data_IF_020212531242
#
_entry.id   IF_020212531242
#
_cell.length_a   1.000
_cell.length_b   1.000
_cell.length_c   1.000
_cell.angle_alpha   90.00
_cell.angle_beta   90.00
_cell.angle_gamma   90.00
#
_symmetry.space_group_name_H-M   'P 1'
#
loop_
_entity.id
_entity.type
_entity.pdbx_description
1 polymer ?
#
# COMPACT_ATOMS: atom_id res chain seq x y z
N UNK A 1 81.30 23.02 -12.27
CA UNK A 1 79.95 23.09 -13.17
C UNK A 1 79.94 21.60 -13.30
N UNK A 2 78.72 21.04 -12.24
CA UNK A 2 78.25 19.65 -13.14
C UNK A 2 77.12 19.84 -12.48
N UNK A 3 75.88 19.26 -13.03
CA UNK A 3 74.50 19.57 -13.38
C UNK A 3 74.13 17.90 -13.06
N UNK A 4 73.63 18.01 -12.00
CA UNK A 4 72.91 16.47 -11.56
C UNK A 4 71.40 16.83 -11.54
N UNK A 5 71.35 15.82 -12.41
CA UNK A 5 69.26 15.78 -13.01
C UNK A 5 69.12 14.89 -11.65
N UNK A 6 67.98 15.42 -11.12
CA UNK A 6 67.06 14.66 -10.16
C UNK A 6 65.77 14.28 -10.99
N UNK A 7 65.76 13.16 -10.84
CA UNK A 7 64.10 12.39 -11.81
C UNK A 7 63.63 12.46 -11.15
N UNK A 8 62.12 13.06 -11.40
CA UNK A 8 60.76 12.97 -10.78
C UNK A 8 60.08 12.00 -11.16
N UNK A 9 59.64 11.61 -9.90
CA UNK A 9 59.02 10.13 -9.90
C UNK A 9 57.39 10.97 -10.03
N UNK A 10 56.55 10.74 -11.58
CA UNK A 10 55.60 10.58 -11.09
C UNK A 10 54.57 9.77 -10.77
N UNK A 11 54.00 10.19 -9.39
CA UNK A 11 53.13 9.01 -8.52
C UNK A 11 51.81 9.13 -9.43
N UNK A 12 51.35 7.91 -9.97
CA UNK A 12 50.16 7.52 -11.04
C UNK A 12 49.21 7.28 -10.03
N UNK A 13 48.44 8.17 -8.79
CA UNK A 13 46.99 7.92 -8.52
C UNK A 13 45.89 7.06 -9.50
N UNK A 14 46.06 6.06 -9.09
CA UNK A 14 45.27 5.24 -10.12
C UNK A 14 43.94 5.32 -8.89
N UNK A 15 42.86 6.04 -9.25
CA UNK A 15 41.70 6.17 -8.44
C UNK A 15 40.84 5.29 -8.90
N UNK A 16 40.72 3.54 -8.71
CA UNK A 16 39.26 3.19 -8.47
C UNK A 16 38.29 3.50 -8.36
N UNK A 17 37.81 4.44 -9.22
CA UNK A 17 36.39 4.73 -9.36
C UNK A 17 35.27 2.85 -8.56
N UNK A 18 35.32 2.80 -7.36
CA UNK A 18 34.48 1.74 -6.56
C UNK A 18 32.34 2.00 -7.00
N UNK A 19 32.28 1.21 -8.11
CA UNK A 19 30.72 1.30 -8.22
C UNK A 19 30.44 0.59 -7.51
N UNK A 20 29.44 1.65 -6.46
CA UNK A 20 28.51 1.16 -5.51
C UNK A 20 27.26 0.61 -6.00
N UNK A 21 27.18 -0.78 -5.94
CA UNK A 21 26.06 -1.30 -6.55
C UNK A 21 25.02 -1.10 -5.38
N UNK A 22 23.87 -0.15 -5.41
CA UNK A 22 22.50 -0.27 -4.80
C UNK A 22 22.05 -1.19 -5.24
N UNK A 23 21.66 -2.29 -3.75
CA UNK A 23 20.46 -3.66 -3.87
C UNK A 23 19.52 -2.87 -3.46
N UNK A 24 18.54 -2.54 -4.40
CA UNK A 24 17.16 -2.30 -3.83
C UNK A 24 16.54 -3.54 -2.72
N UNK A 25 16.24 -3.14 -2.01
CA UNK A 25 15.40 -4.12 -1.19
C UNK A 25 14.03 -3.59 -0.85
N UNK A 26 13.41 -5.16 -1.15
CA UNK A 26 11.81 -4.97 -0.75
C UNK A 26 11.20 -4.69 0.87
N UNK A 27 10.11 -3.60 1.08
CA UNK A 27 10.12 -3.10 2.74
C UNK A 27 8.67 -3.61 2.64
N UNK A 28 8.10 -3.79 3.60
CA UNK A 28 6.51 -3.98 3.44
C UNK A 28 5.91 -2.51 4.46
N UNK A 29 4.74 -2.74 3.87
CA UNK A 29 3.89 -1.32 4.56
C UNK A 29 2.54 -2.28 4.88
N UNK A 30 2.54 -3.17 6.37
CA UNK A 30 1.28 -3.43 6.33
C UNK A 30 -0.23 -2.65 6.94
N UNK A 31 -0.90 -3.44 6.74
CA UNK A 31 -2.28 -2.55 7.07
C UNK A 31 -2.22 -2.18 8.57
N UNK A 32 -2.26 -2.79 9.41
CA UNK A 32 -1.63 -2.62 11.06
C UNK A 32 -0.53 -2.22 11.71
N UNK A 33 0.34 -2.93 11.49
CA UNK A 33 1.91 -2.80 11.81
C UNK A 33 2.96 -1.80 11.22
N UNK A 34 2.24 -1.58 10.26
CA UNK A 34 2.85 -0.17 9.73
C UNK A 34 4.05 -0.50 8.55
N UNK A 35 4.76 0.72 8.25
CA UNK A 35 6.20 0.14 7.67
C UNK A 35 7.13 -0.31 8.45
N UNK A 36 8.11 -1.63 7.93
CA UNK A 36 8.74 -2.43 8.54
C UNK A 36 9.95 -1.84 8.88
N UNK A 37 10.37 -0.24 8.35
CA UNK A 37 11.53 -0.06 8.47
C UNK A 37 11.46 1.45 9.90
N UNK A 38 10.41 1.67 9.92
CA UNK A 38 9.91 2.93 10.52
C UNK A 38 8.92 2.92 11.10
N UNK A 39 8.36 1.84 11.43
CA UNK A 39 7.15 1.78 12.11
C UNK A 39 5.92 2.84 11.63
N UNK A 40 5.74 3.44 10.72
CA UNK A 40 4.85 4.26 10.42
C UNK A 40 3.67 3.41 10.21
N UNK A 41 2.58 4.59 10.63
CA UNK A 41 1.44 3.64 10.80
C UNK A 41 0.24 3.95 9.53
N UNK A 42 -0.32 2.88 9.21
CA UNK A 42 -1.24 3.99 7.93
C UNK A 42 -2.52 4.49 8.67
N UNK A 43 -2.27 5.63 7.99
CA UNK A 43 -3.69 6.50 8.22
C UNK A 43 -4.91 6.39 7.40
N UNK A 44 -5.86 5.70 8.58
CA UNK A 44 -7.42 5.23 7.70
C UNK A 44 -8.17 7.01 7.93
N UNK A 45 -8.62 7.58 6.47
CA UNK A 45 -10.30 8.44 6.77
C UNK A 45 -11.16 8.17 6.52
N UNK A 46 -12.04 9.00 6.45
CA UNK A 46 -12.00 9.50 7.87
C UNK A 46 -11.93 8.78 9.14
N UNK A 47 -10.70 9.60 10.68
CA UNK A 47 -10.81 8.72 11.67
C UNK A 47 -11.37 8.78 12.62
N UNK A 48 -12.31 9.76 12.83
CA UNK A 48 -13.81 9.58 13.64
C UNK A 48 -15.33 9.10 12.33
N UNK A 49 -15.90 8.32 12.76
CA UNK A 49 -16.81 8.20 11.86
C UNK A 49 -17.95 8.39 12.22
N UNK A 50 -19.14 9.19 11.38
CA UNK A 50 -20.01 9.75 11.81
C UNK A 50 -21.08 9.50 12.95
N UNK A 51 -22.26 9.84 13.64
CA UNK A 51 -23.21 9.22 14.77
C UNK A 51 -23.22 8.49 15.04
N UNK A 52 -22.89 6.91 13.46
CA UNK A 52 -23.90 6.08 13.40
C UNK A 52 -22.72 4.74 14.08
N UNK A 53 -21.19 5.17 14.21
CA UNK A 53 -20.12 4.70 14.25
C UNK A 53 -20.13 3.56 13.83
N UNK A 54 -19.14 3.03 12.56
CA UNK A 54 -17.24 2.94 12.51
C UNK A 54 -17.49 2.63 10.91
N UNK A 55 -16.25 3.37 10.40
CA UNK A 55 -16.51 3.45 9.31
C UNK A 55 -14.86 2.12 8.91
N UNK A 56 -13.93 2.28 9.64
CA UNK A 56 -12.78 1.38 9.37
C UNK A 56 -12.74 0.33 10.56
N UNK A 57 -12.79 -0.93 9.91
CA UNK A 57 -12.69 -2.33 11.02
C UNK A 57 -11.45 -3.18 10.08
N UNK A 58 -10.95 -3.80 11.89
CA UNK A 58 -10.40 -5.15 11.67
C UNK A 58 -10.38 -6.08 11.94
N UNK A 59 -9.63 -7.04 11.99
CA UNK A 59 -9.98 -8.04 12.08
C UNK A 59 -10.36 -8.65 13.71
N UNK A 60 -9.57 -7.54 14.45
CA UNK A 60 -9.86 -7.74 15.95
C UNK A 60 -11.34 -7.08 16.38
N UNK A 61 -11.83 -6.43 15.89
CA UNK A 61 -12.79 -5.20 15.69
C UNK A 61 -14.61 -6.39 15.43
N UNK A 62 -14.04 -6.97 14.17
CA UNK A 62 -14.81 -8.23 13.65
C UNK A 62 -15.39 -8.98 14.23
N UNK A 63 -14.06 -9.49 15.14
CA UNK A 63 -14.36 -10.73 15.81
C UNK A 63 -14.85 -10.50 17.35
N UNK A 64 -15.30 -9.15 17.93
CA UNK A 64 -16.02 -8.40 18.87
C UNK A 64 -17.40 -8.13 18.00
N UNK A 65 -18.21 -8.63 16.76
CA UNK A 65 -19.30 -8.67 16.46
C UNK A 65 -19.64 -7.63 15.91
N UNK A 66 -18.57 -6.43 15.23
CA UNK A 66 -18.51 -5.35 14.73
C UNK A 66 -19.03 -5.33 13.04
N UNK A 67 -18.85 -6.67 12.34
CA UNK A 67 -19.10 -6.76 11.09
C UNK A 67 -19.47 -7.93 10.77
N UNK A 68 -19.99 -7.95 9.28
CA UNK A 68 -21.04 -8.82 8.72
C UNK A 68 -20.30 -10.24 8.85
N UNK A 69 -21.41 -11.29 8.59
CA UNK A 69 -20.90 -12.71 8.79
C UNK A 69 -19.88 -13.13 8.18
N UNK A 70 -19.53 -12.52 6.74
CA UNK A 70 -18.31 -13.14 5.75
C UNK A 70 -17.08 -12.16 6.10
N UNK A 71 -15.96 -13.18 7.03
CA UNK A 71 -14.52 -12.17 7.12
C UNK A 71 -13.83 -12.91 6.62
N UNK A 72 -12.84 -11.96 6.09
CA UNK A 72 -11.39 -12.59 5.44
C UNK A 72 -10.76 -13.44 6.74
N UNK A 73 -10.36 -14.48 6.13
CA UNK A 73 -9.15 -15.58 7.33
C UNK A 73 -8.40 -14.47 7.55
N UNK A 74 -7.82 -14.21 8.26
CA UNK A 74 -6.64 -13.33 8.73
C UNK A 74 -5.39 -14.09 8.56
N UNK A 75 -5.67 -15.53 8.69
CA UNK A 75 -4.27 -16.33 8.46
C UNK A 75 -3.76 -16.59 7.07
N UNK A 76 -4.46 -15.68 6.41
CA UNK A 76 -4.34 -15.67 5.03
C UNK A 76 -3.55 -14.26 4.31
N UNK A 77 -3.78 -13.30 5.37
CA UNK A 77 -3.26 -12.12 5.11
C UNK A 77 -1.86 -11.77 5.63
N UNK A 78 -1.10 -10.70 5.64
CA UNK A 78 0.17 -10.49 5.68
C UNK A 78 0.15 -9.97 7.16
N UNK A 79 0.91 -10.81 7.71
CA UNK A 79 1.49 -10.94 9.62
C UNK A 79 -0.12 -10.85 9.98
N UNK A 80 -1.23 -11.43 9.25
CA UNK A 80 -2.63 -12.26 10.12
C UNK A 80 -3.27 -10.42 10.60
N UNK A 81 -3.19 -9.68 9.57
CA UNK A 81 -3.73 -8.93 9.98
C UNK A 81 -4.72 -8.25 8.62
N UNK A 82 -5.26 -7.29 8.44
CA UNK A 82 -6.43 -6.82 7.83
C UNK A 82 -7.48 -5.54 7.82
N UNK A 83 -7.28 -4.15 7.55
CA UNK A 83 -8.28 -2.90 8.05
C UNK A 83 -8.87 -2.88 6.60
N UNK A 84 -10.33 -2.49 6.50
CA UNK A 84 -11.56 -2.26 5.79
C UNK A 84 -12.11 -1.41 6.12
N UNK A 85 -12.78 -0.98 5.40
CA UNK A 85 -13.95 -0.24 4.93
C UNK A 85 -15.11 -0.65 3.95
N UNK A 86 -16.44 -0.41 4.16
CA UNK A 86 -17.28 -0.03 3.44
C UNK A 86 -17.78 1.75 2.99
N UNK A 87 -17.31 1.93 1.68
CA UNK A 87 -17.70 2.65 1.26
C UNK A 87 -19.36 2.94 1.32
N UNK A 88 -19.96 3.74 1.93
CA UNK A 88 -21.67 4.10 1.97
C UNK A 88 -21.67 5.35 1.64
N UNK A 89 -23.39 5.44 0.53
CA UNK A 89 -23.06 7.25 0.20
C UNK A 89 -23.09 8.54 1.37
N UNK A 90 -23.47 8.24 2.55
CA UNK A 90 -23.07 9.47 3.67
C UNK A 90 -22.02 9.19 3.98
N UNK A 91 -20.78 8.94 3.68
CA UNK A 91 -19.81 8.60 4.35
C UNK A 91 -19.14 9.35 2.74
N UNK A 92 -18.71 10.54 2.58
CA UNK A 92 -18.42 11.70 1.88
C UNK A 92 -17.14 11.12 0.69
N UNK A 93 -16.28 10.62 1.60
CA UNK A 93 -14.93 9.77 1.05
C UNK A 93 -14.24 8.82 1.75
N UNK A 94 -13.86 7.67 1.65
CA UNK A 94 -12.80 6.78 2.61
C UNK A 94 -11.53 6.92 1.40
N UNK A 95 -10.48 7.10 2.52
CA UNK A 95 -8.60 6.71 2.28
C UNK A 95 -7.82 6.38 2.97
N UNK A 96 -7.31 5.87 2.24
CA UNK A 96 -6.36 5.21 2.94
C UNK A 96 -4.39 5.47 2.50
N UNK A 97 -3.75 6.32 3.91
CA UNK A 97 -2.86 7.14 3.56
C UNK A 97 -0.91 6.51 4.19
N UNK A 98 -0.23 6.36 3.26
CA UNK A 98 1.25 6.12 4.19
C UNK A 98 2.07 6.45 3.35
N UNK A 99 3.22 6.81 3.94
CA UNK A 99 4.60 7.09 3.53
C UNK A 99 5.51 6.23 2.42
N UNK A 100 6.55 6.22 1.86
CA UNK A 100 6.98 5.43 1.51
C UNK A 100 8.44 5.85 0.88
N UNK A 101 9.61 5.33 1.18
CA UNK A 101 11.06 6.17 0.47
C UNK A 101 11.62 5.27 -0.67
N UNK A 102 11.30 5.15 -1.61
CA UNK A 102 12.05 4.04 -2.79
C UNK A 102 11.70 4.59 -4.10
N UNK A 103 11.76 3.98 -5.16
CA UNK A 103 11.85 4.18 -6.75
C UNK A 103 10.21 2.99 -6.95
N UNK A 104 9.69 1.84 -6.41
CA UNK A 104 8.87 1.06 -6.80
C UNK A 104 7.77 1.13 -5.46
N UNK A 105 6.33 0.91 -5.85
CA UNK A 105 5.44 0.60 -4.71
C UNK A 105 4.65 -0.09 -5.55
N UNK A 106 3.79 -1.32 -5.06
CA UNK A 106 2.82 -2.38 -5.62
C UNK A 106 2.08 -2.59 -4.12
N UNK A 107 0.57 -2.49 -4.12
CA UNK A 107 -0.20 -2.32 -3.45
C UNK A 107 -0.70 -3.83 -3.46
N UNK A 108 -1.63 -4.55 -2.75
CA UNK A 108 -1.80 -5.61 -2.08
C UNK A 108 -3.82 -5.59 -1.38
N UNK A 109 -4.32 -5.94 -2.05
CA UNK A 109 -5.77 -5.88 -1.18
C UNK A 109 -6.26 -7.62 -1.18
N UNK A 110 -7.09 -7.30 -0.30
CA UNK A 110 -7.97 -8.54 -0.01
C UNK A 110 -9.27 -8.23 -1.19
N UNK A 111 -9.87 -9.08 -2.26
CA UNK A 111 -10.90 -8.86 -2.99
C UNK A 111 -12.17 -9.65 -1.99
N UNK A 112 -13.34 -9.41 -1.96
CA UNK A 112 -14.19 -10.40 -1.45
C UNK A 112 -15.33 -10.23 -2.90
N UNK A 113 -15.97 -11.87 -3.11
CA UNK A 113 -16.57 -12.10 -4.47
C UNK A 113 -17.64 -12.68 -3.91
N UNK A 114 -18.41 -12.19 -3.29
CA UNK A 114 -19.79 -12.93 -2.98
C UNK A 114 -20.66 -11.87 -4.05
N UNK A 115 -22.48 -13.11 -4.12
CA UNK A 115 -22.96 -12.26 -5.09
C UNK A 115 -23.98 -11.03 -4.59
N UNK A 116 -24.07 -10.26 -5.89
CA UNK A 116 -24.24 -9.32 -5.75
C UNK A 116 -26.04 -8.81 -4.99
N UNK A 117 -26.96 -10.06 -5.53
CA UNK A 117 -28.16 -9.93 -4.47
C UNK A 117 -27.81 -9.98 -2.89
N UNK A 118 -27.32 -10.85 -2.97
CA UNK A 118 -26.80 -10.77 -1.40
C UNK A 118 -26.57 -9.76 -0.43
N UNK A 119 -24.97 -9.12 -1.33
CA UNK A 119 -24.43 -8.04 -0.37
C UNK A 119 -24.01 -7.19 -1.50
N UNK A 120 -24.34 -5.67 -1.95
CA UNK A 120 -24.01 -4.49 -2.39
C UNK A 120 -22.38 -4.44 -2.03
N UNK A 121 -22.08 -4.54 -1.24
CA UNK A 121 -20.78 -4.66 -0.25
C UNK A 121 -19.35 -5.40 -1.13
N UNK A 122 -19.68 -6.61 -2.48
CA UNK A 122 -18.64 -6.87 -3.27
C UNK A 122 -18.08 -6.42 -4.54
N UNK A 123 -18.14 -4.82 -4.09
CA UNK A 123 -17.86 -4.39 -5.34
C UNK A 123 -16.27 -3.69 -4.79
N UNK A 124 -15.07 -3.53 -5.51
CA UNK A 124 -14.37 -2.71 -5.45
C UNK A 124 -13.85 -1.75 -6.63
N UNK A 125 -13.94 -0.33 -5.77
CA UNK A 125 -13.65 0.91 -6.79
C UNK A 125 -12.67 1.64 -5.94
N UNK A 126 -11.34 2.08 -6.71
CA UNK A 126 -10.59 3.41 -5.73
C UNK A 126 -9.44 3.78 -6.88
N UNK A 127 -8.98 5.00 -6.67
CA UNK A 127 -8.27 5.82 -7.23
C UNK A 127 -6.75 5.66 -6.55
N UNK A 128 -5.67 5.42 -7.25
CA UNK A 128 -4.32 5.83 -6.32
C UNK A 128 -3.74 7.02 -7.00
N UNK A 129 -3.17 7.88 -5.99
CA UNK A 129 -2.29 9.09 -5.72
C UNK A 129 -1.05 8.56 -5.07
N UNK A 130 -0.01 9.56 -6.13
CA UNK A 130 1.16 9.42 -5.41
C UNK A 130 1.71 11.05 -5.49
N UNK A 131 1.87 11.56 -4.17
CA UNK A 131 2.66 12.87 -3.81
C UNK A 131 1.37 14.18 -4.64
N UNK A 132 -0.04 13.48 -4.58
CA UNK A 132 -1.34 14.33 -4.83
C UNK A 132 -1.47 14.21 -5.97
N UNK A 133 -0.74 13.20 -6.97
CA UNK A 133 -0.95 13.51 -8.49
C UNK A 133 -1.74 12.00 -8.94
N UNK A 134 -2.91 11.93 -8.98
CA UNK A 134 -3.50 10.44 -10.25
C UNK A 134 -2.30 9.69 -10.64
N UNK A 135 -2.24 9.02 -10.25
CA UNK A 135 -1.66 7.68 -11.11
C UNK A 135 -1.81 6.38 -11.11
N UNK A 136 -3.47 5.84 -10.93
CA UNK A 136 -4.17 4.67 -11.60
C UNK A 136 -5.06 4.68 -10.98
N UNK A 137 -6.67 3.39 -11.06
CA UNK A 137 -7.14 3.32 -11.02
C UNK A 137 -7.60 1.86 -10.89
N UNK A 138 -8.74 0.98 -9.27
CA UNK A 138 -8.43 0.08 -9.72
C UNK A 138 -10.30 -0.16 -9.80
N UNK A 139 -10.61 -1.74 -10.38
CA UNK A 139 -12.44 -1.41 -10.60
C UNK A 139 -12.44 -3.20 -10.45
N UNK A 140 -12.96 -3.77 -9.82
CA UNK A 140 -13.24 -4.94 -9.67
C UNK A 140 -14.87 -5.13 -9.16
N UNK A 141 -15.61 -6.18 -9.94
CA UNK A 141 -16.92 -6.56 -9.53
C UNK A 141 -16.68 -7.73 -9.52
N UNK A 142 -17.30 -8.41 -8.01
CA UNK A 142 -17.63 -9.91 -8.34
C UNK A 142 -17.58 -10.48 -8.97
N UNK A 143 -17.15 -11.95 -9.07
CA UNK A 143 -17.47 -12.74 -9.70
C UNK A 143 -18.22 -13.88 -9.04
N UNK A 144 -18.97 -13.57 -8.17
CA UNK A 144 -20.09 -14.67 -7.26
C UNK A 144 -19.91 -15.51 -6.79
N UNK A 145 -18.42 -16.08 -6.93
CA UNK A 145 -17.98 -17.29 -6.06
C UNK A 145 -17.84 -17.74 -4.64
N UNK A 146 -18.21 -16.67 -3.83
CA UNK A 146 -18.78 -16.24 -2.40
C UNK A 146 -17.58 -16.76 -1.95
N UNK A 147 -15.77 -16.16 -2.39
CA UNK A 147 -14.64 -16.34 -1.78
C UNK A 147 -14.22 -15.25 -1.65
N UNK A 148 -13.27 -15.31 -0.45
CA UNK A 148 -12.01 -13.52 -0.54
C UNK A 148 -10.63 -14.31 -1.75
N UNK A 149 -10.40 -13.59 -2.35
CA UNK A 149 -9.00 -13.37 -3.36
C UNK A 149 -8.28 -12.64 -2.33
N UNK A 150 -7.07 -13.00 -1.76
CA UNK A 150 -5.90 -12.69 -0.87
C UNK A 150 -4.78 -12.27 -2.18
N UNK A 151 -3.56 -11.23 -1.79
CA UNK A 151 -2.56 -11.17 -2.66
C UNK A 151 -2.87 -10.60 -4.04
N UNK A 152 -4.21 -9.97 -4.15
CA UNK A 152 -4.62 -9.11 -5.56
C UNK A 152 -3.69 -7.94 -5.59
N UNK A 153 -2.97 -8.28 -6.52
CA UNK A 153 -2.34 -6.89 -6.60
C UNK A 153 -3.15 -5.69 -7.70
N UNK A 154 -3.53 -4.65 -6.73
CA UNK A 154 -4.39 -3.62 -7.21
C UNK A 154 -3.98 -2.69 -8.17
N UNK A 155 -2.49 -2.60 -6.95
CA UNK A 155 -1.52 -0.99 -8.25
C UNK A 155 -0.25 -1.43 -8.55
N UNK A 156 0.87 -1.68 -9.36
CA UNK A 156 2.10 -1.05 -9.12
C UNK A 156 2.03 -0.29 -10.10
N UNK A 157 3.67 0.39 -9.57
CA UNK A 157 4.60 1.29 -10.87
C UNK A 157 5.98 0.98 -10.01
N UNK A 158 6.51 0.83 -10.93
CA UNK A 158 8.08 0.06 -10.93
C UNK A 158 9.02 0.92 -11.35
N UNK A 159 8.65 2.56 -11.41
CA UNK A 159 9.54 3.65 -12.29
C UNK A 159 9.18 4.80 -11.32
N UNK A 160 9.46 4.83 -9.80
CA UNK A 160 9.36 6.44 -9.27
C UNK A 160 10.53 6.50 -8.99
N UNK A 161 10.66 8.38 -9.42
CA UNK A 161 11.84 8.87 -9.03
C UNK A 161 12.33 8.62 -7.71
N UNK A 162 13.59 7.76 -6.89
CA UNK A 162 14.11 7.97 -5.95
C UNK A 162 14.03 8.96 -4.94
N UNK A 163 13.43 8.95 -3.94
CA UNK A 163 12.84 9.73 -2.35
C UNK A 163 11.87 9.08 -1.81
N UNK A 164 11.38 10.26 -1.05
CA UNK A 164 9.90 10.08 -0.24
C UNK A 164 8.50 10.13 -0.92
N UNK A 165 7.65 9.53 -1.02
CA UNK A 165 6.33 9.60 -1.38
C UNK A 165 5.45 9.19 -0.17
N UNK A 166 4.26 10.27 -0.33
CA UNK A 166 2.80 9.78 -0.52
C UNK A 166 1.73 9.08 -1.26
N UNK A 167 1.48 7.90 -0.90
CA UNK A 167 0.71 6.94 -1.38
C UNK A 167 -0.65 7.45 -0.78
N UNK A 168 -1.53 7.56 -2.19
CA UNK A 168 -3.01 7.97 -0.81
C UNK A 168 -4.48 6.98 -2.04
N UNK A 169 -5.01 5.74 -1.26
CA UNK A 169 -6.02 5.28 -1.89
C UNK A 169 -7.06 6.05 -1.42
N UNK A 170 -8.27 6.42 -2.39
CA UNK A 170 -9.61 7.01 -2.24
C UNK A 170 -10.52 6.23 -2.98
N UNK A 171 -11.13 5.70 -2.15
CA UNK A 171 -12.80 5.57 -2.93
C UNK A 171 -13.21 5.77 -3.42
N UNK A 172 -13.58 5.52 -4.57
CA UNK A 172 -15.00 6.49 -5.50
C UNK A 172 -15.98 5.44 -5.67
N UNK A 173 -16.71 6.37 -6.74
CA UNK A 173 -18.28 6.19 -6.83
C UNK A 173 -19.51 6.53 -6.12
N UNK A 174 -20.62 6.00 -6.57
CA UNK A 174 -21.82 6.37 -5.87
C UNK A 174 -22.46 5.55 -5.14
N UNK A 175 -22.12 4.16 -5.73
CA UNK A 175 -22.43 2.86 -5.33
C UNK A 175 -21.62 2.16 -3.84
N UNK A 176 -21.97 1.49 -3.17
CA UNK A 176 -21.28 1.01 -1.97
C UNK A 176 -20.07 0.18 -2.64
N UNK A 177 -19.20 0.37 -2.20
CA UNK A 177 -17.86 -0.07 -2.35
C UNK A 177 -17.38 -0.68 -0.81
N UNK A 178 -16.53 -1.48 -1.21
CA UNK A 178 -15.50 -2.55 0.18
C UNK A 178 -13.94 -1.77 -0.15
N UNK A 179 -13.66 -1.91 0.34
CA UNK A 179 -11.84 -1.84 0.74
C UNK A 179 -11.06 -2.36 1.47
N UNK A 180 -10.51 -3.78 1.50
CA UNK A 180 -9.87 -4.01 2.47
C UNK A 180 -8.20 -4.28 2.31
N UNK A 181 -7.54 -3.04 2.97
CA UNK A 181 -6.12 -3.26 2.46
C UNK A 181 -5.63 -4.19 3.26
N UNK A 182 -4.42 -5.13 2.84
CA UNK A 182 -3.20 -5.97 3.48
C UNK A 182 -1.99 -5.11 3.56
N UNK A 183 -1.55 -5.34 2.37
CA UNK A 183 0.03 -4.32 2.17
C UNK A 183 -0.03 -3.78 1.17
N UNK A 184 1.27 -3.35 1.50
CA UNK A 184 1.65 -2.84 0.10
C UNK A 184 3.57 -3.28 0.57
N UNK A 185 4.14 -3.25 -1.26
CA UNK A 185 6.16 -3.63 -1.19
C UNK A 185 6.04 -2.20 -1.93
N UNK A 186 6.94 -1.52 -1.27
CA UNK A 186 8.15 -0.86 -2.08
C UNK A 186 9.51 -1.39 -1.26
N UNK A 187 10.45 -0.17 -2.78
CA UNK A 187 11.92 -1.09 -3.23
C UNK A 187 12.46 0.08 -3.27
#
# INVERSE_FOLDING_TARGET
MRLSHVPWLLLILSATRGTLLSSSTNRTIDDSLGDSVTGAKVQYLPAVPPSDGRLWFNQTSCAAGSCADALPNAALALDNTWTAAMYLADVSSMSINFQFSGTAIYVFFIIPNFAPASDPSSTVRCVFFIDGSQVGSFTHDSDGSGQFTYDELVYSNSSITNGEHTLMIQTTGSEPAMIIFDYALYT
#
